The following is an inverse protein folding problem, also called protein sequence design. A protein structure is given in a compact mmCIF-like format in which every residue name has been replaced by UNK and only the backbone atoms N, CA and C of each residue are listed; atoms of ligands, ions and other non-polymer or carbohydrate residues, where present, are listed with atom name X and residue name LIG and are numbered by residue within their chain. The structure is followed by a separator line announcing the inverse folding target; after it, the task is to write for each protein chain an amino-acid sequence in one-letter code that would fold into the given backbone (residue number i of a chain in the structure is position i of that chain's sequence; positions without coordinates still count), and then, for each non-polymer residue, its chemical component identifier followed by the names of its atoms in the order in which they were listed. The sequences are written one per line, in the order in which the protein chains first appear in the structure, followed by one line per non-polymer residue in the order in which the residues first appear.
data_IF_439509783335
#
_entry.id   IF_439509783335
#
_cell.length_a   1.000
_cell.length_b   1.000
_cell.length_c   1.000
_cell.angle_alpha   90.00
_cell.angle_beta   90.00
_cell.angle_gamma   90.00
#
_symmetry.space_group_name_H-M   'P 1'
#
loop_
_entity.id
_entity.type
_entity.pdbx_description
1 polymer ?
#
# COMPACT_ATOMS: atom_id res chain seq x y z
N UNK A 1 -33.79 9.09 -20.03
CA UNK A 1 -33.42 7.92 -18.99
C UNK A 1 -32.26 8.11 -18.28
N UNK A 2 -31.90 8.50 -17.57
CA UNK A 2 -30.63 9.33 -16.87
C UNK A 2 -29.52 7.45 -16.50
N UNK A 3 -29.17 7.47 -17.06
CA UNK A 3 -27.81 6.21 -16.75
C UNK A 3 -27.26 6.68 -15.95
N UNK A 4 -28.01 6.18 -14.38
CA UNK A 4 -27.04 6.05 -13.34
C UNK A 4 -25.67 5.42 -12.87
N UNK A 5 -24.44 5.65 -13.62
CA UNK A 5 -23.19 5.11 -13.30
C UNK A 5 -23.22 4.68 -12.01
N UNK A 6 -23.16 3.46 -11.18
CA UNK A 6 -23.26 2.91 -10.03
C UNK A 6 -21.06 2.90 -10.80
N UNK A 7 -20.71 4.09 -10.02
CA UNK A 7 -18.72 3.44 -10.08
C UNK A 7 -18.93 2.51 -8.92
N UNK A 8 -18.21 1.03 -8.68
CA UNK A 8 -18.10 0.19 -7.84
C UNK A 8 -17.02 0.57 -7.44
N UNK A 9 -16.73 1.19 -6.06
CA UNK A 9 -15.75 1.46 -5.35
C UNK A 9 -15.22 0.01 -4.80
N UNK A 10 -13.58 0.12 -5.85
CA UNK A 10 -12.92 -0.83 -6.01
C UNK A 10 -11.82 -0.97 -4.52
N UNK A 11 -12.51 -1.48 -3.49
CA UNK A 11 -11.00 -1.11 -2.51
C UNK A 11 -9.44 -1.59 -2.88
N UNK A 12 -8.82 -0.68 -2.58
CA UNK A 12 -7.28 -0.64 -2.64
C UNK A 12 -6.79 -2.15 -2.51
N UNK A 13 -5.67 -2.81 -2.90
CA UNK A 13 -5.18 -3.76 -2.44
C UNK A 13 -3.88 -3.80 -3.11
N UNK A 14 -3.02 -3.47 -2.02
CA UNK A 14 -1.39 -3.10 -1.78
C UNK A 14 -0.63 -4.25 -2.91
N UNK A 15 -1.25 -5.79 -3.03
CA UNK A 15 -0.64 -6.43 -4.32
C UNK A 15 -0.87 -5.77 -5.39
N UNK A 16 -1.66 -5.26 -5.48
CA UNK A 16 -1.86 -4.45 -7.70
C UNK A 16 -1.23 -3.81 -7.02
N UNK A 17 -0.72 -2.67 -6.16
CA UNK A 17 -0.58 -1.04 -6.44
C UNK A 17 1.22 -1.14 -6.30
N UNK A 18 1.36 -1.97 -5.50
CA UNK A 18 2.74 -1.32 -4.50
C UNK A 18 3.70 -2.75 -4.58
N UNK A 19 5.14 -2.91 -4.70
CA UNK A 19 5.68 -4.00 -4.31
C UNK A 19 7.18 -3.86 -3.15
N UNK A 20 7.65 -4.94 -2.53
CA UNK A 20 8.27 -4.29 -1.44
C UNK A 20 9.60 -4.63 -2.09
N UNK A 21 10.43 -3.54 -1.71
CA UNK A 21 11.63 -2.98 -2.29
C UNK A 21 12.89 -3.57 -0.84
N UNK A 22 12.83 -3.13 -0.62
CA UNK A 22 13.47 -4.22 1.00
C UNK A 22 12.73 -4.37 2.29
N UNK A 23 13.73 -5.25 3.07
CA UNK A 23 13.16 -5.67 4.32
C UNK A 23 12.77 -6.98 4.52
N UNK A 24 13.06 -7.58 3.76
CA UNK A 24 12.12 -9.25 3.24
C UNK A 24 11.00 -9.48 4.55
N UNK A 25 11.12 -10.18 5.45
CA UNK A 25 10.31 -10.33 6.38
C UNK A 25 9.51 -9.12 7.28
N UNK A 26 10.36 -8.08 6.97
CA UNK A 26 9.70 -6.66 7.65
C UNK A 26 8.78 -6.11 7.15
N UNK A 27 8.93 -6.27 5.65
CA UNK A 27 7.97 -5.61 4.99
C UNK A 27 6.63 -6.54 4.36
N UNK A 28 5.36 -6.48 4.55
CA UNK A 28 4.46 -7.77 4.46
C UNK A 28 2.98 -6.93 4.30
N UNK A 29 2.39 -7.70 3.02
CA UNK A 29 1.10 -7.05 3.03
C UNK A 29 0.12 -8.40 3.49
N UNK A 30 -0.47 -7.79 4.34
CA UNK A 30 -1.82 -8.78 5.52
C UNK A 30 -3.30 -8.21 4.84
N UNK A 31 -3.80 -9.08 5.52
CA UNK A 31 -5.81 -9.16 5.21
C UNK A 31 -6.07 -9.24 3.56
N UNK A 32 -5.47 -9.88 2.99
CA UNK A 32 -5.87 -9.70 1.71
C UNK A 32 -5.58 -8.77 0.68
N UNK A 33 -4.45 -8.06 0.86
CA UNK A 33 -3.76 -6.83 -0.08
C UNK A 33 -4.56 -5.20 1.04
N UNK A 34 -5.16 -5.46 2.10
CA UNK A 34 -5.44 -4.05 2.78
C UNK A 34 -4.82 -3.34 3.96
N UNK A 35 -3.38 -4.01 4.06
CA UNK A 35 -2.71 -3.58 5.15
C UNK A 35 -1.16 -4.18 4.70
N UNK A 36 -0.63 -2.89 4.66
CA UNK A 36 0.92 -2.77 4.48
C UNK A 36 1.35 -2.57 5.93
N UNK A 37 2.34 -3.75 6.04
CA UNK A 37 3.07 -3.22 7.29
C UNK A 37 4.67 -3.24 7.31
N UNK A 38 5.28 -2.19 7.74
CA UNK A 38 6.46 -2.00 7.98
C UNK A 38 7.06 -1.94 9.18
N UNK A 39 8.21 -2.81 9.31
CA UNK A 39 9.22 -2.75 10.63
C UNK A 39 10.42 -2.30 10.68
N UNK A 40 11.47 -2.15 11.48
CA UNK A 40 12.80 -1.49 11.68
C UNK A 40 13.06 -2.60 13.21
N UNK A 41 14.55 -3.11 12.96
CA UNK A 41 14.99 -3.60 14.22
C UNK A 41 16.47 -3.61 13.63
N UNK A 42 17.19 -3.48 14.57
CA UNK A 42 18.98 -3.44 14.96
C UNK A 42 20.04 -3.68 13.24
N UNK A 43 18.69 -4.56 12.77
CA UNK A 43 19.66 -4.89 11.52
C UNK A 43 19.38 -4.01 10.45
N UNK A 44 17.83 -4.09 10.09
CA UNK A 44 17.55 -3.54 8.76
C UNK A 44 16.02 -2.61 8.91
N UNK A 45 15.48 -1.85 8.11
CA UNK A 45 14.26 -1.31 8.24
C UNK A 45 13.52 -1.85 6.74
N UNK A 46 12.88 -1.73 6.17
CA UNK A 46 12.25 -2.20 5.33
C UNK A 46 11.29 -0.83 4.51
N UNK A 47 11.03 -1.34 3.37
CA UNK A 47 10.14 -0.36 2.27
C UNK A 47 9.38 -1.02 1.08
N UNK A 48 9.06 0.13 0.01
CA UNK A 48 7.66 -0.32 -0.55
C UNK A 48 8.21 0.78 -1.91
N UNK A 49 7.57 0.20 -2.85
CA UNK A 49 7.53 1.32 -3.92
C UNK A 49 6.35 1.25 -4.50
N UNK A 50 5.34 1.96 -5.52
CA UNK A 50 4.86 1.91 -6.51
C UNK A 50 5.06 0.69 -7.79
N UNK A 51 4.19 -0.33 -7.92
CA UNK A 51 4.67 -0.69 -9.29
C UNK A 51 4.36 -0.15 -10.66
N UNK A 52 3.87 1.41 -10.54
CA UNK A 52 3.65 1.59 -11.90
C UNK A 52 4.17 3.28 -11.28
N UNK A 53 4.83 3.58 -12.07
CA UNK A 53 5.03 5.36 -12.13
C UNK A 53 4.32 6.15 -12.88
N UNK A 54 4.40 7.27 -12.44
CA UNK A 54 3.15 8.41 -12.48
C UNK A 54 3.79 9.84 -12.71
N UNK A 55 3.76 10.75 -13.79
CA UNK A 55 3.86 11.97 -14.14
C UNK A 55 3.62 12.82 -13.24
N UNK A 56 1.88 12.72 -13.44
CA UNK A 56 1.05 13.19 -12.10
C UNK A 56 0.59 12.49 -11.86
N UNK A 57 -0.15 12.39 -10.40
CA UNK A 57 -0.80 11.76 -9.53
C UNK A 57 -1.03 12.33 -8.05
N UNK A 58 -2.25 11.80 -7.81
CA UNK A 58 -2.98 12.08 -6.09
C UNK A 58 -2.68 10.72 -5.43
N UNK A 59 -1.80 10.64 -4.42
CA UNK A 59 -1.47 9.56 -3.86
C UNK A 59 -2.02 9.79 -2.14
N UNK A 60 -3.40 8.76 -1.77
CA UNK A 60 -3.83 8.70 -0.75
C UNK A 60 -3.78 7.91 0.14
N UNK A 61 -3.14 7.80 1.40
CA UNK A 61 -2.40 6.58 2.11
C UNK A 61 -3.05 6.75 3.45
N UNK A 62 -3.67 5.44 4.35
CA UNK A 62 -3.76 5.46 5.57
C UNK A 62 -2.86 4.91 6.42
N UNK A 63 -2.05 5.67 7.37
CA UNK A 63 -1.12 5.86 7.90
C UNK A 63 -1.65 5.79 9.78
N UNK A 64 -0.80 4.52 10.01
CA UNK A 64 -1.03 4.66 11.39
C UNK A 64 0.69 4.00 11.97
N UNK A 65 0.87 4.96 12.59
CA UNK A 65 2.66 5.19 13.74
C UNK A 65 2.76 4.25 14.47
N UNK A 66 3.66 3.52 14.93
CA UNK A 66 4.05 3.27 16.41
C UNK A 66 4.47 3.92 17.39
N UNK A 67 3.78 3.49 18.50
CA UNK A 67 4.11 3.81 19.98
C UNK A 67 5.67 3.92 19.86
N UNK A 68 5.94 4.89 21.32
CA UNK A 68 7.17 5.30 21.99
C UNK A 68 7.46 4.82 23.20
#
# INVERSE_FOLDING_TARGET
MILSCLVAASASDFNQDVEMTWGGDRAKILKGGRLLTLSLDKFSGSGFQSKREYLFGRIDIHIKLVAG
#
